data_IF_474030618939
#
_entry.id   IF_474030618939
#
_cell.length_a   1.000
_cell.length_b   1.000
_cell.length_c   1.000
_cell.angle_alpha   90.00
_cell.angle_beta   90.00
_cell.angle_gamma   90.00
#
_symmetry.space_group_name_H-M   'P 1'
#
loop_
_entity.id
_entity.type
_entity.pdbx_description
1 polymer ?
#
# COMPACT_ATOMS: atom_id res chain seq x y z
N UNK A 1 32.64 -12.22 61.16
CA UNK A 1 30.94 -12.34 59.98
C UNK A 1 31.46 -11.95 58.57
N UNK A 2 31.26 -12.80 58.33
CA UNK A 2 32.01 -12.96 56.99
C UNK A 2 30.15 -12.74 56.09
N UNK A 3 30.44 -11.63 54.83
CA UNK A 3 29.52 -11.01 53.82
C UNK A 3 29.17 -12.35 52.87
N UNK A 4 27.80 -12.72 52.89
CA UNK A 4 27.63 -13.61 51.57
C UNK A 4 27.85 -12.71 50.45
N UNK A 5 29.06 -12.39 49.45
CA UNK A 5 29.40 -11.83 48.68
C UNK A 5 29.51 -12.14 46.95
N UNK A 6 28.29 -13.87 47.67
CA UNK A 6 28.57 -14.63 45.69
C UNK A 6 27.14 -14.77 45.38
N UNK A 7 25.96 -13.54 45.54
CA UNK A 7 24.64 -13.91 44.89
C UNK A 7 25.15 -12.69 44.50
N UNK A 8 25.17 -11.74 44.86
CA UNK A 8 24.17 -10.51 43.98
C UNK A 8 25.32 -9.89 42.11
N UNK A 9 26.19 -10.94 42.34
CA UNK A 9 27.16 -10.98 41.13
C UNK A 9 26.81 -11.96 40.07
N UNK A 10 26.30 -13.34 40.80
CA UNK A 10 25.68 -14.29 39.47
C UNK A 10 24.26 -13.17 38.97
N UNK A 11 22.95 -12.70 39.64
CA UNK A 11 21.86 -11.83 39.08
C UNK A 11 22.61 -11.08 38.26
N UNK A 12 23.72 -9.89 38.28
CA UNK A 12 23.55 -8.77 37.15
C UNK A 12 24.16 -9.59 35.86
N UNK A 13 25.29 -10.77 35.96
CA UNK A 13 25.93 -11.34 34.84
C UNK A 13 24.51 -12.25 34.29
N UNK A 14 23.35 -12.82 35.00
CA UNK A 14 22.70 -13.21 34.02
C UNK A 14 21.52 -12.13 33.24
N UNK A 15 21.21 -11.11 33.98
CA UNK A 15 21.00 -10.13 33.81
C UNK A 15 21.69 -9.63 32.15
N UNK A 16 22.75 -9.35 32.08
CA UNK A 16 23.22 -9.63 30.81
C UNK A 16 23.37 -10.00 30.08
N UNK A 17 23.42 -11.24 30.16
CA UNK A 17 23.44 -12.40 29.06
C UNK A 17 22.08 -12.37 28.61
N UNK A 18 21.24 -12.30 29.37
CA UNK A 18 19.41 -12.11 28.86
C UNK A 18 19.28 -10.92 28.20
N UNK A 19 19.50 -9.75 27.93
CA UNK A 19 19.70 -8.38 27.64
C UNK A 19 20.15 -9.03 26.02
N UNK A 20 21.75 -9.11 26.35
CA UNK A 20 22.49 -9.33 25.42
C UNK A 20 21.71 -10.36 24.19
N UNK A 21 21.31 -11.30 24.65
CA UNK A 21 20.45 -12.76 24.08
C UNK A 21 19.33 -11.92 23.00
N UNK A 22 18.35 -11.04 23.81
CA UNK A 22 17.58 -10.18 23.39
C UNK A 22 17.67 -9.23 22.11
N UNK A 23 18.51 -8.76 22.67
CA UNK A 23 19.39 -7.18 21.52
C UNK A 23 20.04 -8.04 20.09
N UNK A 24 20.27 -9.32 20.21
CA UNK A 24 20.80 -10.05 19.24
C UNK A 24 19.43 -10.30 18.35
N UNK A 25 18.66 -11.03 18.86
CA UNK A 25 17.47 -11.85 18.42
C UNK A 25 16.42 -10.43 17.55
N UNK A 26 16.12 -9.55 18.20
CA UNK A 26 15.79 -7.88 17.89
C UNK A 26 16.91 -7.76 16.31
N UNK A 27 17.62 -7.98 17.17
CA UNK A 27 18.67 -6.98 15.45
C UNK A 27 18.89 -8.04 14.33
N UNK A 28 18.62 -9.32 14.64
CA UNK A 28 18.27 -10.06 13.44
C UNK A 28 17.17 -10.10 12.75
N UNK A 29 15.95 -10.15 13.72
CA UNK A 29 14.13 -9.99 12.90
C UNK A 29 14.29 -8.48 12.54
N UNK A 30 14.98 -7.80 12.77
CA UNK A 30 15.04 -6.24 11.75
C UNK A 30 15.69 -6.69 11.00
N UNK A 31 16.80 -7.03 10.51
CA UNK A 31 17.52 -7.19 9.40
C UNK A 31 16.89 -7.94 8.43
N UNK A 32 16.04 -8.96 8.98
CA UNK A 32 15.36 -10.31 7.89
C UNK A 32 14.22 -9.33 7.60
N UNK A 33 13.77 -8.83 8.22
CA UNK A 33 11.94 -7.98 7.65
C UNK A 33 12.59 -6.74 6.91
N UNK A 34 13.89 -6.58 7.44
CA UNK A 34 14.11 -5.22 6.20
C UNK A 34 14.81 -6.03 5.00
N UNK A 35 15.57 -6.97 4.45
CA UNK A 35 15.43 -7.92 3.64
C UNK A 35 14.54 -8.60 2.99
N UNK A 36 13.55 -8.59 3.60
CA UNK A 36 12.47 -9.04 3.24
C UNK A 36 11.45 -8.18 2.01
N UNK A 37 11.11 -7.04 3.01
CA UNK A 37 10.84 -5.75 2.52
C UNK A 37 11.71 -5.42 1.30
N UNK A 38 13.04 -5.21 1.29
CA UNK A 38 13.51 -4.94 -0.12
C UNK A 38 13.12 -5.70 -1.16
N UNK A 39 13.06 -6.89 -1.16
CA UNK A 39 12.83 -8.08 -2.13
C UNK A 39 11.09 -7.54 -2.87
N UNK A 40 10.73 -7.97 -1.53
CA UNK A 40 9.23 -6.95 -2.18
C UNK A 40 8.97 -5.89 -2.60
N UNK A 41 9.52 -4.80 -2.10
CA UNK A 41 10.00 -3.54 -3.22
C UNK A 41 10.68 -3.75 -4.51
N UNK A 42 10.99 -4.87 -4.83
CA UNK A 42 12.02 -4.97 -6.07
C UNK A 42 10.95 -5.57 -6.99
N UNK A 43 9.96 -6.71 -6.41
CA UNK A 43 9.49 -7.29 -7.48
C UNK A 43 8.12 -6.03 -7.70
N UNK A 44 7.19 -4.89 -6.80
CA UNK A 44 6.50 -4.30 -7.16
C UNK A 44 7.32 -3.36 -8.05
N UNK A 45 8.42 -2.71 -7.96
CA UNK A 45 9.09 -1.72 -8.91
C UNK A 45 8.94 -2.84 -9.97
N UNK A 46 9.71 -3.57 -10.93
CA UNK A 46 9.38 -4.71 -11.77
C UNK A 46 8.11 -4.65 -12.29
N UNK A 47 7.31 -5.02 -11.65
CA UNK A 47 5.97 -5.50 -12.16
C UNK A 47 4.94 -3.89 -12.37
N UNK A 48 4.85 -2.71 -11.64
CA UNK A 48 4.16 -1.87 -11.99
C UNK A 48 4.93 -0.90 -13.08
N UNK A 49 6.28 -0.69 -12.95
CA UNK A 49 6.98 -0.33 -14.36
C UNK A 49 6.60 -0.84 -15.83
N UNK A 50 6.42 -2.24 -15.56
CA UNK A 50 6.06 -3.33 -16.78
C UNK A 50 4.35 -2.64 -16.77
N UNK A 51 3.94 -2.27 -15.92
CA UNK A 51 2.16 -1.96 -15.88
C UNK A 51 1.94 -0.68 -16.86
N UNK A 52 2.77 0.52 -16.52
CA UNK A 52 3.33 1.93 -17.19
C UNK A 52 3.85 1.75 -18.40
N UNK A 53 4.92 0.66 -18.75
CA UNK A 53 5.03 0.81 -20.21
C UNK A 53 3.99 0.35 -20.61
N UNK A 54 2.56 -0.96 -20.69
CA UNK A 54 2.02 -1.57 -21.29
C UNK A 54 0.86 -0.03 -21.44
N UNK A 55 0.43 0.67 -20.16
CA UNK A 55 -0.49 1.42 -20.29
C UNK A 55 -0.32 3.01 -21.38
N UNK A 56 1.37 3.14 -21.61
CA UNK A 56 1.80 4.02 -22.27
C UNK A 56 1.49 3.97 -23.82
N UNK A 57 1.67 2.35 -24.11
CA UNK A 57 1.63 2.11 -25.16
C UNK A 57 -0.14 1.99 -26.07
N UNK A 58 -1.19 2.34 -24.74
CA UNK A 58 -2.50 2.20 -24.89
C UNK A 58 -3.04 4.28 -25.00
N UNK A 59 -1.73 5.25 -24.47
CA UNK A 59 -2.31 6.23 -24.26
C UNK A 59 -2.84 6.55 -23.00
N UNK A 60 -3.30 5.81 -22.32
CA UNK A 60 -3.67 5.45 -20.92
C UNK A 60 -2.65 6.40 -20.04
N UNK A 61 -2.11 7.29 -19.33
CA UNK A 61 -1.02 8.21 -18.47
C UNK A 61 -1.44 6.80 -17.02
N UNK A 62 -0.30 6.39 -16.22
CA UNK A 62 -0.17 5.94 -15.23
C UNK A 62 0.56 6.57 -14.32
N UNK A 63 0.39 7.28 -13.55
CA UNK A 63 0.79 7.99 -12.25
C UNK A 63 1.33 6.89 -11.39
N UNK A 64 2.30 6.85 -11.11
CA UNK A 64 2.98 6.14 -9.65
C UNK A 64 4.09 7.08 -8.89
N UNK A 65 3.28 6.58 -7.48
CA UNK A 65 4.32 7.55 -6.86
C UNK A 65 5.29 6.60 -5.27
N UNK A 66 6.28 6.81 -5.30
CA UNK A 66 7.17 7.89 -5.37
C UNK A 66 7.33 7.53 -7.52
N UNK A 67 7.67 8.66 -8.07
CA UNK A 67 7.88 8.47 -9.60
C UNK A 67 8.85 7.60 -9.95
N UNK A 68 8.71 7.19 -11.49
CA UNK A 68 9.76 6.13 -11.98
C UNK A 68 11.00 6.63 -11.63
N UNK A 69 10.84 7.91 -12.10
CA UNK A 69 12.59 8.26 -12.39
C UNK A 69 13.32 8.61 -11.04
N UNK A 70 12.77 8.49 -9.96
CA UNK A 70 13.53 8.78 -8.85
C UNK A 70 13.98 7.20 -8.50
N UNK A 71 13.50 6.09 -9.52
CA UNK A 71 13.86 4.42 -8.86
C UNK A 71 14.87 4.45 -9.51
N UNK A 72 15.93 5.12 -10.70
CA UNK A 72 16.84 4.64 -10.97
C UNK A 72 18.37 5.29 -10.47
N UNK A 73 17.91 6.06 -9.62
CA UNK A 73 18.98 7.00 -8.69
C UNK A 73 18.96 6.96 -6.90
N UNK A 74 18.31 5.71 -6.94
CA UNK A 74 18.03 5.25 -5.41
C UNK A 74 18.32 4.00 -5.03
N UNK A 75 19.12 3.93 -3.96
CA UNK A 75 19.51 2.75 -3.86
C UNK A 75 18.58 2.13 -2.35
N UNK A 76 17.55 3.12 -2.04
CA UNK A 76 16.78 3.23 -0.76
C UNK A 76 15.31 3.21 -1.30
N UNK A 77 14.67 1.88 -1.11
CA UNK A 77 12.88 1.72 -1.75
C UNK A 77 11.92 2.08 -0.69
N UNK A 78 10.87 2.79 -1.14
CA UNK A 78 10.04 3.53 -0.36
C UNK A 78 9.53 3.00 0.59
N UNK A 79 8.72 2.99 2.07
CA UNK A 79 7.60 2.50 2.51
C UNK A 79 6.66 2.42 2.02
N UNK A 80 6.09 3.54 1.49
CA UNK A 80 4.75 3.50 0.63
C UNK A 80 4.56 3.67 -0.83
N UNK A 81 4.11 3.00 -1.62
CA UNK A 81 3.73 3.30 -2.96
C UNK A 81 2.25 3.73 -3.30
N UNK A 82 1.71 4.43 -4.16
CA UNK A 82 0.51 4.79 -4.50
C UNK A 82 0.60 4.63 -6.44
N UNK A 83 -0.39 4.51 -6.94
CA UNK A 83 -0.09 4.17 -8.53
C UNK A 83 -1.88 4.51 -8.95
N UNK A 84 -2.04 4.94 -10.22
CA UNK A 84 -3.23 5.40 -10.64
C UNK A 84 -2.74 5.27 -11.96
N UNK A 85 -3.74 4.33 -12.80
CA UNK A 85 -4.27 4.81 -14.20
C UNK A 85 -5.02 6.34 -14.62
N UNK A 86 -4.69 7.08 -15.37
CA UNK A 86 -5.41 8.23 -15.33
C UNK A 86 -6.66 7.94 -16.95
N UNK A 87 -7.43 6.66 -16.28
CA UNK A 87 -8.67 6.47 -17.34
C UNK A 87 -9.74 7.18 -17.56
N UNK A 88 -9.80 7.98 -18.53
CA UNK A 88 -10.87 8.39 -19.06
C UNK A 88 -12.36 8.08 -18.93
N UNK A 89 -13.36 8.64 -18.23
CA UNK A 89 -14.44 8.11 -17.60
C UNK A 89 -15.29 9.30 -18.46
N UNK A 90 -15.56 10.19 -19.55
CA UNK A 90 -15.90 11.24 -19.72
C UNK A 90 -17.00 10.29 -20.65
N UNK A 91 -18.31 11.46 -20.73
CA UNK A 91 -19.26 10.48 -21.45
C UNK A 91 -20.45 9.71 -20.04
N UNK A 92 -19.78 9.71 -18.97
CA UNK A 92 -20.83 9.15 -17.64
C UNK A 92 -21.75 10.55 -17.70
N UNK A 93 -22.57 10.34 -18.25
CA UNK A 93 -23.83 11.86 -17.96
C UNK A 93 -23.84 11.95 -16.26
N UNK A 94 -23.02 12.40 -15.38
CA UNK A 94 -22.74 11.92 -13.93
C UNK A 94 -23.05 13.97 -14.12
N UNK A 95 -23.79 14.39 -14.45
CA UNK A 95 -24.45 15.97 -14.39
C UNK A 95 -23.78 16.47 -12.46
N UNK A 96 -23.45 15.53 -11.66
CA UNK A 96 -23.00 15.79 -10.29
C UNK A 96 -21.56 16.23 -10.12
N UNK A 97 -21.06 15.22 -11.41
CA UNK A 97 -19.06 15.62 -11.51
C UNK A 97 -19.21 16.25 -12.45
N UNK A 98 -18.97 17.48 -11.80
CA UNK A 98 -18.38 18.82 -12.96
C UNK A 98 -17.28 18.28 -13.24
N UNK A 99 -17.13 18.88 -14.68
CA UNK A 99 -15.72 19.23 -15.59
C UNK A 99 -14.14 18.97 -14.83
N UNK A 100 -14.56 19.63 -13.00
CA UNK A 100 -12.97 19.48 -12.69
C UNK A 100 -12.96 18.14 -11.50
N UNK A 101 -13.70 17.24 -11.81
CA UNK A 101 -13.86 15.85 -11.20
C UNK A 101 -13.58 14.74 -11.83
N UNK A 102 -14.08 14.92 -13.58
CA UNK A 102 -13.66 13.81 -14.27
C UNK A 102 -12.67 13.38 -14.29
N UNK A 103 -11.51 13.85 -14.59
CA UNK A 103 -10.24 13.39 -14.65
C UNK A 103 -9.17 13.19 -13.57
N UNK A 104 -10.06 13.57 -12.40
CA UNK A 104 -9.31 14.00 -11.18
C UNK A 104 -9.95 12.54 -9.45
N UNK A 105 -11.26 11.42 -9.99
CA UNK A 105 -11.37 11.27 -9.23
C UNK A 105 -10.23 10.11 -8.50
N UNK A 106 -10.09 10.36 -7.54
CA UNK A 106 -8.98 9.75 -6.51
C UNK A 106 -8.54 8.38 -6.69
N UNK A 107 -9.56 7.62 -7.38
CA UNK A 107 -8.95 6.29 -7.08
C UNK A 107 -7.60 5.94 -7.58
N UNK A 108 -7.03 4.79 -6.92
CA UNK A 108 -5.71 4.52 -6.62
C UNK A 108 -5.44 3.84 -6.09
N UNK A 109 -4.44 2.46 -6.29
CA UNK A 109 -4.29 1.52 -5.52
C UNK A 109 -3.05 1.82 -4.55
N UNK A 110 -2.62 1.89 -3.12
CA UNK A 110 -2.04 2.21 -2.45
C UNK A 110 -1.44 1.15 -1.69
N UNK A 111 -0.14 1.42 -1.27
CA UNK A 111 0.68 -0.30 -1.00
C UNK A 111 1.81 0.79 0.47
N UNK A 112 2.11 0.18 1.37
CA UNK A 112 2.77 0.51 2.61
C UNK A 112 3.03 -0.38 3.61
N UNK A 113 3.90 -0.41 4.24
CA UNK A 113 4.33 -0.97 5.00
C UNK A 113 3.67 -0.79 6.86
N UNK A 114 3.31 -1.41 7.73
CA UNK A 114 3.18 -0.83 8.97
C UNK A 114 3.87 -1.90 10.11
N UNK A 115 3.81 -1.72 11.34
CA UNK A 115 4.06 -2.76 12.45
C UNK A 115 2.62 -3.11 13.01
N UNK A 116 3.01 -4.38 13.68
CA UNK A 116 2.21 -5.16 14.06
C UNK A 116 2.70 -5.76 15.18
N UNK A 117 2.66 -6.13 16.60
CA UNK A 117 3.37 -6.81 17.98
C UNK A 117 5.28 -7.03 17.19
N UNK A 118 5.55 -6.01 16.54
CA UNK A 118 7.15 -6.29 16.27
C UNK A 118 7.48 -7.30 14.72
N UNK A 119 6.26 -7.10 14.19
CA UNK A 119 6.44 -7.50 12.74
C UNK A 119 6.26 -6.63 11.71
N UNK A 120 6.27 -6.51 10.95
CA UNK A 120 6.21 -5.80 9.14
C UNK A 120 5.59 -6.25 8.64
N UNK A 121 4.20 -5.91 8.62
CA UNK A 121 3.12 -6.44 7.43
C UNK A 121 3.02 -5.66 5.92
N UNK A 122 2.86 -6.06 5.15
CA UNK A 122 2.55 -5.21 3.81
C UNK A 122 1.00 -5.33 3.44
N UNK A 123 0.58 -3.83 3.03
CA UNK A 123 -0.96 -3.60 2.95
C UNK A 123 -0.88 -2.99 1.66
N UNK A 124 -1.89 -3.64 0.86
CA UNK A 124 -2.44 -3.05 -0.67
C UNK A 124 -4.26 -2.72 -0.04
N UNK A 125 -4.23 -1.85 -0.45
CA UNK A 125 -5.72 -1.12 -0.56
C UNK A 125 -5.91 -0.55 -2.13
N UNK A 126 -7.59 -0.80 -2.46
CA UNK A 126 -7.90 0.07 -3.23
C UNK A 126 -8.66 1.15 -2.82
N UNK A 127 -7.83 2.42 -3.26
CA UNK A 127 -9.22 3.87 -2.25
C UNK A 127 -9.45 4.41 -3.67
N UNK A 128 -10.93 4.81 -3.29
CA UNK A 128 -11.57 5.56 -4.62
C UNK A 128 -12.49 6.88 -3.65
N UNK A 129 -12.81 7.69 -4.01
CA UNK A 129 -13.77 9.07 -4.13
C UNK A 129 -14.86 8.49 -4.11
N UNK A 130 -15.64 8.19 -2.78
CA UNK A 130 -17.13 8.21 -2.50
C UNK A 130 -17.39 9.25 -3.57
N UNK A 131 -17.57 10.48 -3.50
CA UNK A 131 -18.30 11.91 -3.51
C UNK A 131 -17.39 12.84 -2.99
N UNK A 132 -18.10 13.98 -3.03
CA UNK A 132 -17.77 15.79 -1.97
C UNK A 132 -18.79 15.59 -1.16
N UNK A 133 -18.27 16.48 0.10
CA UNK A 133 -19.16 16.94 1.24
C UNK A 133 -19.09 18.40 1.31
N UNK A 134 -20.05 19.09 1.57
CA UNK A 134 -19.60 20.77 2.14
C UNK A 134 -19.69 20.93 3.24
N UNK A 135 -18.84 20.99 3.93
CA UNK A 135 -18.62 20.97 5.70
C UNK A 135 -18.83 23.06 5.69
N UNK A 136 -19.41 23.44 6.22
CA UNK A 136 -20.00 24.80 6.56
C UNK A 136 -18.62 25.93 7.23
N UNK A 137 -17.58 25.01 7.50
CA UNK A 137 -16.52 25.78 7.92
C UNK A 137 -15.49 25.58 7.10
N UNK A 138 -15.36 24.67 6.39
CA UNK A 138 -13.92 23.68 5.78
C UNK A 138 -13.99 23.73 4.87
N UNK A 139 -15.06 24.01 3.76
CA UNK A 139 -15.63 23.91 2.53
C UNK A 139 -15.81 22.79 1.99
N UNK A 140 -15.32 22.36 0.60
CA UNK A 140 -15.63 20.93 0.01
C UNK A 140 -14.57 20.15 0.57
N UNK A 141 -14.97 18.76 1.19
CA UNK A 141 -13.85 17.79 1.23
C UNK A 141 -14.57 16.50 0.50
N UNK A 142 -13.51 15.60 0.07
CA UNK A 142 -13.69 14.70 -0.29
C UNK A 142 -14.06 13.22 0.77
N UNK A 143 -14.72 12.92 0.49
CA UNK A 143 -14.89 10.87 1.24
C UNK A 143 -14.13 9.93 0.45
N UNK A 144 -13.17 9.43 0.85
CA UNK A 144 -12.78 8.08 0.16
C UNK A 144 -13.11 6.67 0.95
N UNK A 145 -12.99 5.90 0.41
CA UNK A 145 -13.22 4.62 1.09
C UNK A 145 -12.11 4.26 0.17
N UNK A 146 -11.43 2.81 1.21
CA UNK A 146 -10.82 2.19 1.61
C UNK A 146 -11.11 0.74 1.51
N UNK A 147 -10.54 -0.37 0.65
CA UNK A 147 -10.90 -1.73 0.09
C UNK A 147 -9.62 -2.54 0.14
N UNK A 148 -9.49 -3.26 1.10
CA UNK A 148 -8.31 -4.11 1.83
C UNK A 148 -7.98 -5.25 0.58
N UNK A 149 -7.47 -4.84 -0.55
CA UNK A 149 -6.71 -6.25 -1.37
C UNK A 149 -5.95 -7.08 -0.92
N UNK A 150 -4.82 -6.64 -0.04
CA UNK A 150 -4.26 -7.79 0.43
C UNK A 150 -3.76 -7.14 1.77
N UNK A 151 -3.59 -7.96 3.06
CA UNK A 151 -2.87 -7.60 4.00
C UNK A 151 -2.01 -9.01 4.75
N UNK A 152 -0.94 -8.85 4.61
CA UNK A 152 -0.50 -10.14 5.46
C UNK A 152 0.98 -9.61 6.33
N UNK A 153 1.70 -10.43 7.26
CA UNK A 153 3.04 -10.29 7.73
C UNK A 153 4.07 -10.39 6.33
N UNK A 154 5.13 -9.36 6.37
CA UNK A 154 6.05 -9.45 5.27
C UNK A 154 6.69 -10.51 4.96
N UNK A 155 7.17 -11.39 6.10
CA UNK A 155 7.23 -12.61 5.88
C UNK A 155 6.86 -13.80 5.11
N UNK A 156 5.39 -13.41 5.20
CA UNK A 156 4.47 -14.40 4.45
C UNK A 156 3.92 -13.59 3.40
N UNK A 157 4.57 -13.11 2.66
CA UNK A 157 4.22 -12.77 1.24
C UNK A 157 4.54 -13.46 0.09
N UNK A 158 3.29 -13.63 -0.19
CA UNK A 158 3.34 -14.66 -1.53
C UNK A 158 3.06 -13.88 -2.90
N UNK A 159 4.32 -13.79 -3.74
CA UNK A 159 4.34 -13.22 -4.58
C UNK A 159 3.01 -13.40 -6.43
N UNK A 160 2.95 -15.01 -6.02
CA UNK A 160 1.34 -15.47 -6.89
C UNK A 160 0.42 -15.07 -6.17
N UNK A 161 0.22 -14.33 -5.19
CA UNK A 161 -1.34 -14.13 -4.38
C UNK A 161 -1.07 -12.63 -5.31
N UNK A 162 -0.05 -11.89 -4.65
CA UNK A 162 -0.28 -10.32 -5.22
C UNK A 162 -0.52 -10.23 -6.75
N UNK A 163 0.36 -11.13 -7.46
CA UNK A 163 0.52 -11.24 -8.82
C UNK A 163 -1.14 -11.26 -9.32
N UNK A 164 -1.92 -11.86 -8.67
CA UNK A 164 -3.20 -12.30 -9.58
C UNK A 164 -4.27 -11.68 -8.82
N UNK A 165 -4.42 -11.12 -7.83
CA UNK A 165 -4.82 -9.64 -7.31
C UNK A 165 -4.33 -8.54 -8.38
N UNK A 166 -3.18 -7.82 -8.02
CA UNK A 166 -3.17 -6.97 -9.10
C UNK A 166 -3.46 -6.80 -10.79
N UNK A 167 -3.36 -8.27 -10.72
CA UNK A 167 -3.54 -8.69 -12.51
C UNK A 167 -5.12 -8.49 -12.61
N UNK A 168 -6.12 -9.13 -11.61
CA UNK A 168 -7.56 -9.10 -11.48
C UNK A 168 -8.09 -7.57 -11.07
N UNK A 169 -7.28 -6.52 -10.39
CA UNK A 169 -7.52 -5.34 -9.91
C UNK A 169 -7.55 -4.16 -11.71
N UNK A 170 -6.22 -4.57 -12.14
CA UNK A 170 -5.62 -3.82 -13.24
C UNK A 170 -6.80 -4.46 -14.59
N UNK A 171 -7.28 -5.26 -14.52
CA UNK A 171 -7.84 -5.81 -15.95
C UNK A 171 -9.41 -5.30 -15.61
N UNK A 172 -10.03 -5.36 -14.22
CA UNK A 172 -11.45 -4.90 -14.30
C UNK A 172 -11.42 -3.68 -14.11
N UNK A 173 -10.30 -2.88 -13.63
CA UNK A 173 -10.11 -1.25 -14.30
C UNK A 173 -9.89 -0.70 -15.41
N UNK A 174 -9.28 -1.86 -16.00
CA UNK A 174 -8.87 -1.65 -17.32
C UNK A 174 -10.11 -1.70 -18.24
N UNK A 175 -11.26 -2.59 -17.68
CA UNK A 175 -12.50 -2.93 -18.29
C UNK A 175 -13.34 -1.77 -18.11
N UNK A 176 -13.51 -1.23 -16.85
CA UNK A 176 -14.17 0.15 -16.42
C UNK A 176 -14.00 1.42 -17.81
N UNK A 177 -12.48 1.18 -17.98
CA UNK A 177 -12.11 2.48 -19.09
C UNK A 177 -12.86 2.16 -20.27
N UNK A 178 -12.56 0.91 -21.03
CA UNK A 178 -13.14 0.71 -22.27
C UNK A 178 -14.20 0.73 -22.10
N UNK A 179 -15.26 0.66 -21.19
CA UNK A 179 -16.81 0.58 -21.48
C UNK A 179 -17.47 1.93 -20.68
N UNK A 180 -16.21 2.75 -20.50
CA UNK A 180 -16.83 4.28 -19.23
C UNK A 180 -17.29 4.14 -18.71
N UNK A 181 -17.34 3.16 -17.79
CA UNK A 181 -18.11 3.04 -17.02
C UNK A 181 -17.34 2.43 -15.55
N UNK A 182 -17.23 3.94 -14.77
CA UNK A 182 -16.71 3.61 -13.09
C UNK A 182 -17.27 2.91 -12.31
N UNK A 183 -18.68 2.24 -12.35
CA UNK A 183 -19.08 1.41 -11.73
C UNK A 183 -18.97 -0.23 -11.94
N UNK A 184 -18.38 -0.13 -12.46
CA UNK A 184 -17.94 -1.80 -13.00
C UNK A 184 -16.71 -2.09 -12.15
N UNK A 185 -15.98 -1.10 -11.80
CA UNK A 185 -14.89 -1.40 -10.95
C UNK A 185 -14.98 -1.13 -9.54
N UNK A 186 -15.46 -0.55 -9.36
CA UNK A 186 -16.01 -0.22 -7.67
C UNK A 186 -17.03 -1.40 -7.26
N UNK A 187 -17.91 -1.71 -8.03
CA UNK A 187 -18.99 -2.63 -8.30
C UNK A 187 -17.88 -4.29 -7.89
N UNK A 188 -16.98 -4.40 -8.62
CA UNK A 188 -16.07 -5.71 -8.17
C UNK A 188 -15.43 -5.86 -6.90
N UNK A 189 -14.55 -4.34 -7.38
CA UNK A 189 -14.21 -4.11 -5.71
C UNK A 189 -14.76 -4.71 -4.18
N UNK A 190 -16.32 -3.68 -4.19
CA UNK A 190 -16.39 -4.14 -2.89
C UNK A 190 -17.46 -5.61 -2.83
N UNK A 191 -17.67 -6.01 -4.08
CA UNK A 191 -18.58 -7.61 -3.67
C UNK A 191 -16.61 -8.15 -3.68
N UNK A 192 -16.02 -8.35 -3.90
CA UNK A 192 -14.68 -9.35 -3.44
C UNK A 192 -13.88 -9.01 -2.19
N UNK A 193 -14.13 -7.60 -2.18
CA UNK A 193 -12.86 -7.38 -1.05
C UNK A 193 -13.49 -6.67 0.10
N UNK A 194 -13.04 -6.79 1.35
CA UNK A 194 -13.06 -6.31 2.43
C UNK A 194 -13.09 -4.48 2.98
N UNK A 195 -14.16 -3.95 3.44
CA UNK A 195 -14.35 -2.37 2.82
C UNK A 195 -13.10 -2.00 4.23
N UNK A 196 -12.16 -1.12 4.24
CA UNK A 196 -11.19 -0.75 5.51
C UNK A 196 -11.73 0.31 5.89
N UNK A 197 -11.10 1.66 5.93
CA UNK A 197 -11.17 2.97 6.35
C UNK A 197 -12.16 3.57 5.24
N UNK A 198 -12.96 4.53 6.07
CA UNK A 198 -13.63 5.59 5.40
C UNK A 198 -13.21 7.15 5.69
N UNK A 199 -12.57 8.01 5.11
CA UNK A 199 -12.06 9.17 5.96
C UNK A 199 -12.34 10.39 4.86
N UNK A 200 -12.26 11.69 5.14
CA UNK A 200 -12.21 12.97 4.42
C UNK A 200 -10.88 13.69 4.40
N UNK A 201 -10.66 13.98 2.83
CA UNK A 201 -9.26 15.04 2.86
C UNK A 201 -9.91 16.34 2.43
#
# INVERSE_FOLDING_TARGET
>A
MAKPEGKEEDWFAQLDDELEKKTVQITDNFVEQNAQKGAINKTLLEDLFRIWIRFNKINVHFSMAPESSAFATFAVYPDQWQFKPDFDFTGIDNAALTDRTQNRVGDSVKIWYYNVDSQTHFRMVFEFCEGEHYYKYAGWKRIFSQYVLLDVPAMKFDEKKFHDILADVIKTWYESHLRRDRDIVLKHIREKYEKGETFTQ
#
